data_IF_702050003390
#
_entry.id   IF_702050003390
#
_cell.length_a   1.000
_cell.length_b   1.000
_cell.length_c   1.000
_cell.angle_alpha   90.00
_cell.angle_beta   90.00
_cell.angle_gamma   90.00
#
_symmetry.space_group_name_H-M   'P 1'
#
loop_
_entity.id
_entity.type
_entity.pdbx_description
1 polymer ?
#
# COMPACT_ATOMS: atom_id res chain seq x y z
N UNK A 1 14.70 -8.99 94.43
CA UNK A 1 15.16 -9.85 93.18
C UNK A 1 14.41 -9.49 92.33
N UNK A 2 13.88 -8.21 91.81
CA UNK A 2 14.68 -8.13 90.60
C UNK A 2 13.48 -7.93 89.24
N UNK A 3 13.07 -7.35 89.09
CA UNK A 3 12.14 -7.40 88.27
C UNK A 3 12.68 -7.14 86.21
N UNK A 4 12.19 -7.77 85.32
CA UNK A 4 12.43 -7.57 84.22
C UNK A 4 12.02 -6.49 83.10
N UNK A 5 12.63 -5.66 82.53
CA UNK A 5 12.35 -4.65 81.02
C UNK A 5 13.21 -4.31 79.85
N UNK A 6 12.55 -5.08 78.95
CA UNK A 6 11.84 -4.71 77.95
C UNK A 6 13.07 -4.03 76.60
N UNK A 7 12.64 -5.05 75.44
CA UNK A 7 14.06 -3.73 74.76
C UNK A 7 13.56 -3.02 73.77
N UNK A 8 14.93 -2.46 73.11
CA UNK A 8 14.84 -1.53 72.27
C UNK A 8 14.39 -1.69 70.52
N UNK A 9 12.70 -0.48 70.48
CA UNK A 9 12.97 -0.73 68.91
C UNK A 9 14.04 0.29 67.82
N UNK A 10 14.24 -0.08 66.82
CA UNK A 10 14.43 1.26 66.12
C UNK A 10 13.52 1.95 65.22
N UNK A 11 13.08 3.18 65.27
CA UNK A 11 12.55 3.89 64.50
C UNK A 11 12.71 3.44 62.67
N UNK A 12 11.97 2.76 62.25
CA UNK A 12 11.72 2.99 60.41
C UNK A 12 11.32 4.15 60.10
N UNK A 13 12.35 4.99 59.07
CA UNK A 13 11.40 6.59 58.74
C UNK A 13 11.14 5.32 57.02
N UNK A 14 9.57 5.29 56.78
CA UNK A 14 9.38 5.42 56.06
C UNK A 14 9.22 6.68 55.16
N UNK A 15 10.45 6.49 53.87
CA UNK A 15 10.45 7.44 52.44
C UNK A 15 9.33 7.00 51.97
N UNK A 16 8.06 7.75 51.75
CA UNK A 16 7.10 7.73 50.90
C UNK A 16 7.57 8.35 49.91
N UNK A 17 7.87 7.02 48.51
CA UNK A 17 7.91 7.87 47.27
C UNK A 17 6.38 7.74 46.51
N UNK A 18 6.43 9.81 46.52
CA UNK A 18 5.38 10.15 45.51
C UNK A 18 5.54 9.32 43.92
N UNK A 19 4.97 8.25 43.95
CA UNK A 19 4.40 7.73 42.35
C UNK A 19 3.59 9.38 42.23
N UNK A 20 4.60 10.00 41.23
CA UNK A 20 3.18 11.05 40.50
C UNK A 20 2.66 10.24 39.15
N UNK A 21 1.58 10.05 39.43
CA UNK A 21 0.51 9.69 38.58
C UNK A 21 0.96 10.85 37.36
N UNK A 22 1.30 10.59 36.48
CA UNK A 22 0.97 11.16 35.23
C UNK A 22 -0.21 10.68 34.66
N UNK A 23 -1.46 12.05 35.02
CA UNK A 23 -2.57 11.87 34.20
C UNK A 23 -2.26 11.95 33.43
N UNK A 24 -2.81 11.36 32.62
CA UNK A 24 -3.02 11.21 31.16
C UNK A 24 -3.53 12.09 30.58
N UNK A 25 -3.03 13.32 30.35
CA UNK A 25 -3.96 14.68 29.72
C UNK A 25 -4.76 14.39 28.41
N UNK A 26 -6.32 14.31 28.52
CA UNK A 26 -7.28 13.50 26.76
C UNK A 26 -6.58 14.68 26.17
N UNK A 27 -6.00 14.35 24.80
CA UNK A 27 -5.50 15.22 23.80
C UNK A 27 -6.47 16.44 23.47
N UNK A 28 -7.98 15.68 24.07
CA UNK A 28 -9.38 16.87 23.31
C UNK A 28 -9.66 16.66 21.93
N UNK A 29 -8.81 15.92 21.27
CA UNK A 29 -8.53 15.64 19.41
C UNK A 29 -9.88 14.43 19.69
N UNK A 30 -11.08 14.25 19.09
CA UNK A 30 -11.92 13.43 18.58
C UNK A 30 -12.47 13.80 17.22
N UNK A 31 -12.58 12.01 16.68
CA UNK A 31 -13.70 12.30 15.35
C UNK A 31 -14.92 12.50 15.55
N UNK A 32 -15.19 13.12 14.67
CA UNK A 32 -16.87 14.36 14.68
C UNK A 32 -17.24 14.31 13.44
N UNK A 33 -18.92 13.85 12.66
CA UNK A 33 -19.52 14.05 11.84
C UNK A 33 -19.50 14.92 11.05
N UNK A 34 -19.22 15.13 9.64
CA UNK A 34 -19.18 16.33 8.91
C UNK A 34 -20.02 16.04 7.44
N UNK A 35 -19.86 17.52 6.48
CA UNK A 35 -20.75 17.29 5.19
C UNK A 35 -19.51 16.20 4.03
N UNK A 36 -18.13 16.23 4.52
CA UNK A 36 -17.25 15.84 3.71
C UNK A 36 -16.63 14.10 5.01
N UNK A 37 -17.84 13.54 5.86
CA UNK A 37 -17.29 12.72 6.25
C UNK A 37 -17.04 12.99 7.56
N UNK A 38 -16.02 11.72 8.01
CA UNK A 38 -15.50 11.81 9.08
C UNK A 38 -14.74 13.06 9.09
N UNK A 39 -14.35 13.75 10.33
CA UNK A 39 -13.30 14.30 10.31
C UNK A 39 -12.54 14.73 11.53
N UNK A 40 -11.33 14.90 12.03
CA UNK A 40 -10.97 15.22 13.39
C UNK A 40 -11.45 16.58 13.66
N UNK A 41 -11.30 16.59 14.88
CA UNK A 41 -12.49 17.83 15.76
C UNK A 41 -11.38 18.30 17.36
N UNK A 42 -11.89 19.66 18.00
CA UNK A 42 -11.33 19.79 19.47
C UNK A 42 -12.07 18.76 20.12
N UNK A 43 -12.07 19.81 21.20
CA UNK A 43 -12.57 18.81 22.81
C UNK A 43 -13.98 19.67 22.63
N UNK A 44 -14.88 20.39 21.34
CA UNK A 44 -16.03 21.12 21.57
C UNK A 44 -16.52 20.85 20.14
N UNK A 45 -15.64 19.84 19.44
CA UNK A 45 -16.09 19.61 17.96
C UNK A 45 -15.77 20.47 17.01
N UNK A 46 -15.52 21.49 17.49
CA UNK A 46 -14.93 22.06 15.79
C UNK A 46 -13.62 21.79 15.02
N UNK A 47 -14.44 21.23 13.58
CA UNK A 47 -13.09 21.18 12.85
C UNK A 47 -11.81 21.46 12.92
N UNK A 48 -10.95 20.43 12.68
CA UNK A 48 -9.60 20.95 12.72
C UNK A 48 -8.85 20.44 10.85
N UNK A 49 -8.28 21.36 10.92
CA UNK A 49 -7.39 21.43 9.65
C UNK A 49 -6.03 21.57 9.61
N UNK A 50 -5.43 21.15 8.39
CA UNK A 50 -3.68 21.21 8.23
C UNK A 50 -3.92 22.29 6.97
N UNK A 51 -2.38 22.75 6.66
CA UNK A 51 -1.74 23.76 5.92
C UNK A 51 -1.14 23.21 4.84
N UNK A 52 -0.77 23.06 3.67
CA UNK A 52 0.20 23.05 2.47
C UNK A 52 0.78 23.16 2.91
N UNK A 53 0.95 24.39 3.04
CA UNK A 53 2.57 25.68 3.39
C UNK A 53 3.61 25.05 4.68
N UNK A 54 2.82 24.32 5.16
CA UNK A 54 3.50 23.72 6.38
C UNK A 54 4.28 22.64 5.86
N UNK A 55 5.78 23.18 5.82
CA UNK A 55 6.89 22.14 5.20
C UNK A 55 7.68 21.23 6.44
N UNK A 56 8.40 20.18 6.29
CA UNK A 56 9.26 18.80 7.45
C UNK A 56 8.22 19.14 8.87
N UNK A 57 6.73 19.09 9.04
CA UNK A 57 6.03 19.21 9.76
C UNK A 57 5.58 20.55 10.94
N UNK A 58 6.57 21.23 10.39
CA UNK A 58 6.89 23.31 10.75
C UNK A 58 5.43 23.75 10.83
N UNK A 59 5.24 24.68 11.19
CA UNK A 59 3.99 25.40 11.00
C UNK A 59 4.90 26.66 10.37
N UNK A 60 3.94 27.00 9.06
CA UNK A 60 4.02 28.32 8.76
C UNK A 60 3.25 29.39 8.75
N UNK A 61 1.81 29.05 9.26
CA UNK A 61 1.22 29.68 9.39
C UNK A 61 0.99 30.78 11.07
N UNK A 62 1.57 32.19 10.50
CA UNK A 62 1.75 32.51 11.89
C UNK A 62 1.27 34.35 11.65
N UNK A 63 1.06 35.39 12.51
CA UNK A 63 0.33 36.43 12.41
C UNK A 63 -1.29 36.47 12.25
N UNK A 64 -1.26 37.16 11.21
CA UNK A 64 -2.99 37.23 10.61
C UNK A 64 -3.14 36.11 10.21
N UNK A 65 -2.10 35.01 9.76
CA UNK A 65 -2.43 34.01 9.50
C UNK A 65 -3.21 33.13 10.09
N UNK A 66 -2.73 32.99 11.51
CA UNK A 66 -2.78 32.75 12.82
C UNK A 66 -3.93 33.17 13.25
N UNK A 67 -4.33 34.07 12.88
CA UNK A 67 -5.64 35.36 13.65
C UNK A 67 -6.85 34.53 13.10
N UNK A 68 -7.06 33.66 11.50
CA UNK A 68 -7.80 33.18 10.69
C UNK A 68 -7.74 31.72 11.04
N UNK A 69 -6.79 31.28 11.31
CA UNK A 69 -6.66 30.14 11.66
C UNK A 69 -5.82 29.68 12.77
N UNK A 70 -6.93 29.65 13.89
CA UNK A 70 -6.09 29.64 15.27
C UNK A 70 -5.03 28.13 15.43
N UNK A 71 -3.77 28.32 15.90
CA UNK A 71 -3.31 27.16 15.98
C UNK A 71 -4.06 26.25 17.22
N UNK A 72 -3.86 24.87 17.25
CA UNK A 72 -4.93 24.33 18.08
C UNK A 72 -3.15 23.89 19.36
N UNK A 73 -3.50 24.85 20.36
CA UNK A 73 -2.75 24.92 21.40
C UNK A 73 -2.82 23.00 22.01
N UNK A 74 -1.54 22.86 22.29
CA UNK A 74 -1.61 21.97 23.49
C UNK A 74 -1.84 22.75 24.83
N UNK A 75 -2.06 21.90 25.37
CA UNK A 75 -1.96 22.25 27.05
C UNK A 75 -0.46 21.42 27.86
N UNK A 76 -0.32 22.27 28.92
CA UNK A 76 1.10 22.08 29.34
C UNK A 76 1.01 20.79 30.19
N UNK A 77 2.25 19.95 29.84
CA UNK A 77 2.37 18.85 29.79
C UNK A 77 1.27 17.46 29.69
N UNK A 78 0.95 18.05 27.85
CA UNK A 78 0.47 17.36 27.16
C UNK A 78 1.57 15.92 26.15
N UNK A 79 1.31 14.30 26.06
CA UNK A 79 1.89 13.64 25.57
C UNK A 79 1.48 13.60 24.45
N UNK A 80 2.37 13.34 23.44
CA UNK A 80 1.93 13.04 21.86
C UNK A 80 2.02 11.52 22.34
N UNK A 81 1.15 10.50 21.55
CA UNK A 81 0.59 9.47 21.48
C UNK A 81 0.63 8.92 20.23
N UNK A 82 0.53 7.75 19.31
CA UNK A 82 0.39 7.50 18.01
C UNK A 82 0.44 8.30 17.03
N UNK A 83 -0.32 8.81 16.26
CA UNK A 83 -0.11 9.72 15.02
C UNK A 83 -0.06 11.09 15.37
N UNK A 84 -0.59 11.37 16.69
CA UNK A 84 -0.37 12.94 17.60
C UNK A 84 1.12 12.80 17.63
N UNK A 85 1.05 14.26 17.63
CA UNK A 85 2.97 14.85 18.27
C UNK A 85 2.63 15.67 18.20
N UNK A 86 3.73 16.95 18.58
CA UNK A 86 3.39 18.18 19.35
C UNK A 86 5.14 18.81 18.68
N UNK A 87 4.56 19.95 17.80
CA UNK A 87 5.47 21.10 17.66
C UNK A 87 5.65 22.28 18.37
N UNK A 88 6.79 22.89 18.88
CA UNK A 88 7.11 23.73 18.90
C UNK A 88 6.95 25.24 18.02
N UNK A 89 6.02 25.76 18.26
CA UNK A 89 6.08 27.09 17.89
C UNK A 89 7.05 27.88 17.89
N UNK A 90 7.20 29.06 17.40
CA UNK A 90 8.31 30.42 17.60
C UNK A 90 8.41 30.92 18.38
N UNK A 91 6.82 31.06 19.04
CA UNK A 91 6.44 32.06 20.20
C UNK A 91 6.70 31.30 21.39
N UNK A 92 7.35 29.96 21.36
CA UNK A 92 7.46 28.85 22.58
C UNK A 92 6.00 27.95 23.23
N UNK A 93 5.19 28.50 22.20
CA UNK A 93 3.84 27.83 22.30
C UNK A 93 4.11 26.07 21.71
N UNK A 94 3.29 25.08 22.54
CA UNK A 94 3.29 24.01 22.02
C UNK A 94 1.94 23.79 20.81
N UNK A 95 2.22 23.16 19.58
CA UNK A 95 0.97 23.05 18.67
C UNK A 95 0.54 21.64 18.63
N UNK A 96 -0.41 21.02 18.92
CA UNK A 96 -0.88 19.34 18.19
C UNK A 96 -0.59 19.42 16.89
N UNK A 97 0.00 18.09 16.54
CA UNK A 97 0.12 17.78 14.89
C UNK A 97 -0.75 16.51 14.67
N UNK A 98 -1.17 16.45 13.84
CA UNK A 98 -1.48 14.64 13.60
C UNK A 98 -0.77 14.41 12.13
N UNK A 99 -0.07 13.18 11.98
CA UNK A 99 0.76 12.39 10.79
C UNK A 99 2.11 13.90 10.96
N UNK A 100 2.55 14.10 11.76
CA UNK A 100 3.11 15.39 11.47
C UNK A 100 2.89 16.41 10.69
N UNK A 101 1.40 17.19 11.11
CA UNK A 101 0.80 18.48 10.16
C UNK A 101 0.80 18.83 11.31
N UNK A 102 0.78 20.07 11.53
CA UNK A 102 0.30 21.15 12.47
C UNK A 102 -1.23 20.96 12.40
N UNK A 103 -1.76 20.99 13.43
CA UNK A 103 -3.55 21.10 13.31
C UNK A 103 -3.93 22.64 13.73
N UNK A 104 -4.89 23.10 12.91
CA UNK A 104 -5.82 24.57 13.08
C UNK A 104 -6.92 24.47 12.91
N UNK A 105 -7.82 25.45 13.42
CA UNK A 105 -9.09 25.69 13.60
C UNK A 105 -8.98 26.60 12.49
N UNK A 106 -10.65 26.86 12.33
CA UNK A 106 -11.17 27.82 11.40
C UNK A 106 -12.07 29.09 11.86
N UNK A 107 -11.48 30.05 11.76
CA UNK A 107 -12.53 31.24 12.64
C UNK A 107 -13.83 31.53 12.31
N UNK A 108 -13.76 30.74 10.71
CA UNK A 108 -15.14 31.14 10.30
C UNK A 108 -16.27 29.82 10.85
N UNK A 109 -16.06 28.63 10.97
CA UNK A 109 -16.84 27.89 11.68
C UNK A 109 -17.70 28.06 12.98
N UNK A 110 -18.75 28.15 13.40
CA UNK A 110 -19.33 28.34 14.11
C UNK A 110 -20.14 27.16 14.84
N UNK A 111 -20.46 25.83 14.40
CA UNK A 111 -20.76 24.86 14.83
C UNK A 111 -20.18 23.76 14.48
N UNK A 112 -19.90 22.60 15.65
CA UNK A 112 -19.70 21.34 15.48
C UNK A 112 -19.53 20.49 13.90
N UNK A 113 -19.16 20.00 13.29
CA UNK A 113 -19.06 20.16 12.17
C UNK A 113 -19.10 20.70 10.95
N UNK A 114 -18.87 22.19 11.03
CA UNK A 114 -18.76 23.21 10.41
C UNK A 114 -17.18 22.45 9.49
N UNK A 115 -17.68 22.94 8.06
CA UNK A 115 -16.15 22.39 7.60
C UNK A 115 -15.97 23.94 6.48
N UNK A 116 -16.07 24.89 6.86
CA UNK A 116 -16.11 25.95 6.00
C UNK A 116 -14.97 26.62 5.65
N UNK A 117 -13.68 26.16 6.51
CA UNK A 117 -12.14 26.32 5.68
C UNK A 117 -11.79 25.69 4.44
N UNK A 118 -12.35 24.43 4.48
CA UNK A 118 -11.77 23.47 3.62
C UNK A 118 -11.93 24.20 2.06
N UNK A 119 -10.61 24.21 1.14
CA UNK A 119 -10.57 24.01 0.00
C UNK A 119 -10.55 25.97 0.07
N UNK A 120 -10.13 26.46 1.12
CA UNK A 120 -9.73 28.00 1.22
C UNK A 120 -8.38 28.26 0.42
N UNK A 121 -8.24 29.12 -0.07
CA UNK A 121 -7.50 29.25 -1.17
C UNK A 121 -6.96 27.87 -1.74
N UNK A 122 -7.48 27.20 -2.19
CA UNK A 122 -7.20 25.31 -2.00
C UNK A 122 -5.45 25.26 -1.55
N UNK A 123 -5.44 25.40 -0.41
CA UNK A 123 -4.31 25.21 0.07
C UNK A 123 -4.64 24.59 2.02
N UNK A 124 -6.24 24.51 1.99
CA UNK A 124 -5.93 24.37 3.46
C UNK A 124 -7.50 23.43 3.54
N UNK A 125 -7.29 22.40 3.85
CA UNK A 125 -7.91 20.82 4.05
C UNK A 125 -8.54 20.25 5.74
N UNK A 126 -9.24 19.90 5.59
CA UNK A 126 -9.71 19.32 6.65
C UNK A 126 -9.11 17.88 6.95
N UNK A 127 -8.51 18.07 8.60
CA UNK A 127 -7.76 17.10 8.95
C UNK A 127 -8.65 15.74 9.01
N UNK A 128 -8.64 14.60 8.61
CA UNK A 128 -9.38 13.75 8.32
C UNK A 128 -8.86 12.54 9.43
N UNK A 129 -9.24 11.64 10.24
CA UNK A 129 -8.66 10.73 10.46
C UNK A 129 -8.62 9.70 9.82
N UNK A 130 -9.40 9.56 8.51
CA UNK A 130 -8.73 8.58 7.26
C UNK A 130 -7.78 8.83 6.68
N UNK A 131 -6.52 10.39 6.57
CA UNK A 131 -5.61 10.31 5.74
C UNK A 131 -4.88 9.45 6.50
N UNK A 132 -4.94 9.06 8.03
CA UNK A 132 -4.03 8.21 8.38
C UNK A 132 -4.11 6.43 8.06
N UNK A 133 -5.70 5.82 8.47
CA UNK A 133 -6.17 5.08 7.57
C UNK A 133 -6.66 5.11 5.96
N UNK A 134 -6.32 5.95 5.20
CA UNK A 134 -5.81 5.95 3.87
C UNK A 134 -4.40 4.95 3.99
N UNK A 135 -5.12 4.06 2.79
CA UNK A 135 -4.01 3.07 2.41
C UNK A 135 -2.88 4.06 1.59
N UNK A 136 -1.94 4.51 2.27
CA UNK A 136 -0.91 4.99 1.87
C UNK A 136 -0.68 4.71 0.24
N UNK A 137 -0.18 5.10 -0.50
CA UNK A 137 0.58 4.82 -1.92
C UNK A 137 1.52 3.74 -1.60
N UNK A 138 2.00 3.73 -0.32
CA UNK A 138 3.20 3.05 0.04
C UNK A 138 2.15 1.44 0.37
N UNK A 139 1.46 1.68 1.57
CA UNK A 139 0.51 0.39 1.95
C UNK A 139 -0.54 0.05 0.26
N UNK A 140 -0.62 0.41 -0.70
CA UNK A 140 -1.59 -0.13 -1.75
C UNK A 140 -0.04 -0.93 -2.67
N UNK A 141 0.54 -0.26 -2.46
CA UNK A 141 2.35 -0.98 -3.36
C UNK A 141 2.19 -2.39 -2.54
N UNK A 142 1.96 -2.45 -1.07
CA UNK A 142 2.57 -3.38 -0.32
C UNK A 142 1.51 -4.47 -0.91
N UNK A 143 0.07 -3.98 -0.40
CA UNK A 143 -1.35 -4.73 -0.88
C UNK A 143 -0.94 -5.57 -2.52
N UNK A 144 -0.35 -4.97 -3.58
CA UNK A 144 0.08 -5.69 -4.48
C UNK A 144 1.12 -6.47 -4.71
N UNK A 145 1.96 -6.62 -3.33
CA UNK A 145 3.40 -7.48 -3.91
C UNK A 145 3.11 -9.21 -3.92
N UNK A 146 1.86 -9.61 -3.60
CA UNK A 146 1.59 -11.27 -3.16
C UNK A 146 1.05 -11.23 -5.18
N UNK A 147 1.06 -10.13 -5.52
CA UNK A 147 0.09 -10.31 -6.69
C UNK A 147 0.86 -9.69 -7.82
N UNK A 148 1.84 -9.04 -7.76
CA UNK A 148 3.13 -8.47 -8.43
C UNK A 148 3.99 -10.34 -8.96
N UNK A 149 4.59 -10.70 -7.62
CA UNK A 149 5.46 -12.00 -7.53
C UNK A 149 4.52 -13.15 -8.31
N UNK A 150 3.53 -13.26 -7.97
CA UNK A 150 2.94 -14.46 -8.72
C UNK A 150 2.91 -14.11 -10.04
N UNK A 151 2.67 -12.68 -10.80
CA UNK A 151 2.67 -12.30 -12.24
C UNK A 151 3.54 -12.80 -12.85
N UNK A 152 5.10 -12.00 -12.05
CA UNK A 152 6.44 -12.46 -12.79
C UNK A 152 6.64 -14.13 -12.56
N UNK A 153 6.62 -14.71 -11.97
CA UNK A 153 6.72 -15.94 -12.02
C UNK A 153 6.05 -16.89 -13.12
N UNK A 154 4.70 -16.48 -13.04
CA UNK A 154 4.82 -17.01 -14.46
C UNK A 154 4.78 -16.31 -15.89
N UNK A 155 5.52 -14.89 -15.94
CA UNK A 155 5.77 -14.52 -16.96
C UNK A 155 7.03 -15.00 -17.02
N UNK A 156 8.24 -15.16 -16.30
CA UNK A 156 9.43 -15.37 -16.34
C UNK A 156 9.69 -16.76 -16.19
N UNK A 157 10.52 -17.30 -16.63
CA UNK A 157 11.13 -18.90 -16.62
C UNK A 157 12.11 -19.55 -15.74
N UNK A 158 12.55 -18.35 -14.67
CA UNK A 158 13.35 -18.49 -13.56
C UNK A 158 13.45 -17.67 -12.60
N UNK A 159 12.98 -18.46 -11.50
CA UNK A 159 12.42 -17.72 -9.77
C UNK A 159 13.60 -16.43 -9.53
N UNK A 160 14.67 -16.73 -10.26
CA UNK A 160 15.78 -15.48 -9.23
C UNK A 160 15.27 -14.54 -10.52
N UNK A 161 15.14 -14.40 -11.62
CA UNK A 161 14.96 -13.62 -12.41
C UNK A 161 13.63 -13.13 -12.39
N UNK A 162 12.67 -13.78 -11.44
CA UNK A 162 11.21 -12.91 -11.31
C UNK A 162 11.37 -12.20 -10.15
N UNK A 163 11.84 -12.65 -9.29
CA UNK A 163 12.40 -12.11 -7.76
C UNK A 163 13.24 -10.77 -8.18
N UNK A 164 13.97 -10.82 -8.93
CA UNK A 164 14.71 -9.50 -9.13
C UNK A 164 13.90 -8.60 -10.08
N UNK A 165 13.28 -9.24 -10.71
CA UNK A 165 12.07 -8.03 -11.49
C UNK A 165 11.24 -7.19 -10.67
N UNK A 166 11.03 -8.13 -10.06
CA UNK A 166 9.67 -8.07 -8.79
C UNK A 166 10.56 -6.69 -7.83
N UNK A 167 11.81 -6.93 -7.19
CA UNK A 167 12.68 -5.53 -6.86
C UNK A 167 12.57 -4.50 -7.67
N UNK A 168 13.19 -4.49 -8.68
CA UNK A 168 13.34 -3.58 -9.52
C UNK A 168 12.17 -2.67 -10.03
N UNK A 169 10.58 -3.25 -9.86
CA UNK A 169 9.70 -3.11 -10.20
C UNK A 169 9.16 -1.89 -8.87
N UNK A 170 9.20 -2.87 -7.37
CA UNK A 170 9.54 -2.18 -6.03
C UNK A 170 10.44 -0.63 -6.24
N UNK A 171 11.32 -0.89 -6.40
CA UNK A 171 12.45 0.27 -6.18
C UNK A 171 11.81 1.93 -7.09
N UNK A 172 11.34 1.44 -8.06
CA UNK A 172 10.78 2.51 -8.91
C UNK A 172 9.70 2.89 -8.53
N UNK A 173 8.48 2.05 -8.32
CA UNK A 173 7.44 2.93 -7.37
C UNK A 173 7.77 3.12 -6.07
N UNK A 174 8.43 2.95 -5.21
CA UNK A 174 8.58 3.75 -4.46
C UNK A 174 9.58 4.91 -4.34
N UNK A 175 10.42 5.14 -5.52
CA UNK A 175 11.71 6.32 -5.63
C UNK A 175 10.35 7.30 -6.71
N UNK A 176 9.02 6.26 -7.26
CA UNK A 176 8.05 7.26 -8.26
C UNK A 176 7.04 7.65 -7.44
N UNK A 177 6.56 7.28 -6.37
CA UNK A 177 5.53 7.61 -5.61
C UNK A 177 5.15 9.11 -5.40
N UNK A 178 6.30 9.83 -4.98
CA UNK A 178 5.74 11.13 -4.74
C UNK A 178 5.27 12.25 -5.78
N UNK A 179 5.81 11.32 -7.32
CA UNK A 179 5.48 12.19 -8.41
C UNK A 179 4.21 11.67 -8.94
N UNK A 180 3.86 10.73 -8.44
CA UNK A 180 2.38 9.87 -9.24
C UNK A 180 1.43 11.01 -8.41
N UNK A 181 0.64 11.20 -9.38
CA UNK A 181 -0.68 12.36 -10.13
C UNK A 181 -2.13 11.76 -9.81
N UNK A 182 -2.11 10.37 -9.50
CA UNK A 182 -3.35 9.73 -8.57
C UNK A 182 -3.94 9.88 -10.00
N UNK A 183 -3.60 9.57 -11.33
CA UNK A 183 -4.18 9.21 -12.93
C UNK A 183 -4.79 7.92 -13.16
N UNK A 184 -5.18 7.35 -12.32
CA UNK A 184 -5.82 5.56 -12.40
C UNK A 184 -5.64 4.67 -10.93
N UNK A 185 -5.66 3.64 -11.31
CA UNK A 185 -5.32 2.79 -9.64
C UNK A 185 -4.25 2.39 -9.95
N UNK A 186 -2.97 2.50 -8.40
CA UNK A 186 -1.58 2.15 -8.08
C UNK A 186 -1.50 1.19 -8.69
N UNK A 187 -2.27 -0.39 -8.57
CA UNK A 187 -2.36 -1.29 -9.18
C UNK A 187 -2.00 -1.43 -11.07
N UNK A 188 -2.42 -0.84 -11.75
CA UNK A 188 -2.22 -0.54 -12.92
C UNK A 188 -1.24 -0.18 -13.10
N UNK A 189 -0.77 1.02 -12.80
CA UNK A 189 0.61 1.78 -12.74
C UNK A 189 1.69 0.90 -12.02
N UNK A 190 1.85 -0.18 -10.79
CA UNK A 190 2.75 -0.92 -10.90
C UNK A 190 2.89 -1.76 -12.02
N UNK A 191 1.75 -2.73 -12.57
CA UNK A 191 1.91 -3.43 -13.70
C UNK A 191 2.71 -3.11 -14.89
N UNK A 192 1.80 -1.48 -15.30
CA UNK A 192 2.88 -1.47 -15.83
C UNK A 192 4.53 -0.64 -16.11
N UNK A 193 5.13 -0.19 -14.68
CA UNK A 193 6.22 -0.46 -14.24
C UNK A 193 6.78 -2.06 -14.93
N UNK A 194 6.21 -2.87 -14.03
CA UNK A 194 6.48 -4.16 -13.87
C UNK A 194 6.97 -4.80 -15.46
N UNK A 195 5.88 -4.69 -16.32
CA UNK A 195 5.42 -4.92 -17.74
C UNK A 195 6.79 -4.10 -18.87
N UNK A 196 7.21 -3.29 -18.30
CA UNK A 196 8.42 -1.99 -18.89
C UNK A 196 9.69 -2.66 -18.74
N UNK A 197 9.98 -2.85 -17.34
CA UNK A 197 10.81 -3.92 -16.73
C UNK A 197 11.14 -5.04 -17.65
N UNK A 198 10.22 -5.65 -17.47
CA UNK A 198 10.44 -6.82 -18.35
C UNK A 198 10.70 -6.82 -19.57
N UNK A 199 10.25 -6.06 -20.60
CA UNK A 199 10.54 -5.91 -22.02
C UNK A 199 11.90 -5.00 -22.37
N UNK A 200 12.25 -4.47 -21.28
CA UNK A 200 13.89 -3.69 -21.44
C UNK A 200 14.46 -5.06 -21.07
N UNK A 201 14.54 -5.70 -20.12
CA UNK A 201 14.94 -6.93 -19.92
C UNK A 201 15.28 -7.81 -21.02
N UNK A 202 14.21 -8.37 -21.87
CA UNK A 202 13.92 -9.40 -22.94
C UNK A 202 14.73 -8.31 -24.53
N UNK A 203 14.81 -7.08 -24.32
CA UNK A 203 15.76 -6.31 -25.68
C UNK A 203 16.87 -6.54 -24.86
N UNK A 204 17.74 -6.43 -23.98
CA UNK A 204 18.90 -6.73 -23.05
C UNK A 204 19.86 -8.24 -23.33
N UNK A 205 18.87 -8.99 -22.78
CA UNK A 205 19.00 -10.19 -23.25
C UNK A 205 19.04 -10.99 -24.36
N UNK A 206 18.22 -10.49 -25.77
CA UNK A 206 18.20 -10.83 -27.26
C UNK A 206 19.73 -10.35 -27.40
N UNK A 207 20.12 -8.78 -26.50
CA UNK A 207 21.07 -8.39 -27.39
C UNK A 207 22.82 -9.72 -26.96
N UNK A 208 22.07 -10.45 -25.43
CA UNK A 208 23.70 -10.93 -24.65
C UNK A 208 23.50 -12.82 -24.60
N UNK A 209 22.42 -13.09 -26.00
CA UNK A 209 22.54 -14.24 -26.75
C UNK A 209 23.33 -15.30 -27.04
N UNK A 210 25.26 -14.61 -25.95
CA UNK A 210 25.95 -15.10 -26.09
C UNK A 210 27.23 -16.34 -25.06
N UNK A 211 25.74 -15.99 -23.88
CA UNK A 211 26.46 -16.63 -22.48
C UNK A 211 25.73 -17.72 -22.13
N UNK A 212 25.90 -18.87 -21.84
CA UNK A 212 25.39 -20.36 -21.33
C UNK A 212 25.33 -20.11 -19.69
N UNK A 213 24.31 -20.31 -19.58
CA UNK A 213 23.80 -20.24 -17.60
C UNK A 213 23.71 -22.24 -17.52
N UNK A 214 24.65 -22.01 -16.12
CA UNK A 214 24.68 -23.16 -15.68
C UNK A 214 23.48 -23.78 -15.02
N UNK A 215 22.89 -24.75 -14.85
CA UNK A 215 22.02 -25.43 -13.88
C UNK A 215 22.24 -25.31 -12.47
N UNK A 216 20.80 -25.28 -11.91
CA UNK A 216 20.74 -25.14 -10.47
C UNK A 216 19.23 -26.36 -9.96
N UNK A 217 19.82 -26.32 -8.92
CA UNK A 217 19.27 -27.79 -7.85
C UNK A 217 17.37 -27.09 -8.30
N UNK A 218 16.62 -28.23 -8.54
CA UNK A 218 15.23 -28.40 -8.22
C UNK A 218 14.75 -28.41 -6.80
N UNK A 219 13.49 -27.11 -6.51
CA UNK A 219 12.79 -26.82 -5.86
C UNK A 219 12.10 -28.11 -4.80
N UNK A 220 11.34 -27.67 -3.29
CA UNK A 220 11.16 -28.90 -2.41
C UNK A 220 9.49 -29.10 -2.96
N UNK A 221 9.11 -30.23 -2.65
CA UNK A 221 7.93 -30.98 -2.96
C UNK A 221 6.49 -30.23 -1.73
N UNK A 222 5.79 -29.89 -2.50
CA UNK A 222 4.36 -29.57 -2.42
C UNK A 222 3.59 -30.92 -1.70
N UNK A 223 2.07 -30.70 -1.12
CA UNK A 223 1.39 -31.88 -0.67
C UNK A 223 0.28 -32.20 -1.54
N UNK A 224 0.41 -31.62 -2.82
CA UNK A 224 -0.66 -32.49 -3.93
C UNK A 224 -0.68 -33.76 -5.08
N UNK A 225 -1.19 -34.76 -5.27
CA UNK A 225 -1.24 -35.63 -5.80
C UNK A 225 -0.27 -35.71 -6.94
N UNK A 226 0.18 -36.78 -6.92
CA UNK A 226 1.34 -36.68 -8.55
C UNK A 226 0.60 -36.45 -10.07
N UNK A 227 -0.49 -36.61 -10.19
CA UNK A 227 -1.41 -36.00 -10.97
C UNK A 227 -1.67 -34.48 -11.07
N UNK A 228 -1.93 -33.80 -10.54
CA UNK A 228 -2.09 -32.52 -10.56
C UNK A 228 -1.20 -31.68 -10.44
N UNK A 229 0.16 -32.30 -10.11
CA UNK A 229 1.65 -31.59 -10.48
C UNK A 229 2.19 -31.87 -11.65
N UNK A 230 1.65 -33.07 -12.20
CA UNK A 230 1.64 -33.03 -13.64
C UNK A 230 1.22 -32.39 -14.02
N UNK A 231 -0.29 -32.15 -14.38
CA UNK A 231 -1.21 -31.30 -15.05
C UNK A 231 -0.99 -29.93 -14.94
N UNK A 232 0.06 -29.39 -13.75
CA UNK A 232 0.29 -28.20 -13.53
C UNK A 232 1.36 -27.78 -14.43
N UNK A 233 2.19 -28.64 -14.15
CA UNK A 233 3.45 -28.73 -14.81
C UNK A 233 3.47 -28.83 -16.32
N UNK A 234 2.61 -29.54 -16.92
CA UNK A 234 2.12 -28.99 -18.42
C UNK A 234 1.47 -28.04 -18.66
N UNK A 235 0.20 -27.24 -18.35
CA UNK A 235 0.32 -25.93 -18.18
C UNK A 235 1.15 -24.71 -18.25
N UNK A 236 1.94 -25.09 -17.33
CA UNK A 236 3.19 -23.98 -16.87
C UNK A 236 4.17 -24.07 -18.18
N UNK A 237 4.70 -25.17 -18.33
CA UNK A 237 5.37 -25.50 -20.06
C UNK A 237 4.54 -25.14 -21.28
N UNK A 238 3.16 -25.29 -21.41
CA UNK A 238 2.64 -24.69 -22.66
C UNK A 238 2.53 -22.83 -22.34
N UNK A 239 2.26 -22.24 -21.56
CA UNK A 239 2.36 -21.00 -21.09
C UNK A 239 3.57 -20.69 -21.77
N UNK A 240 4.78 -21.12 -21.35
CA UNK A 240 6.08 -21.18 -21.80
C UNK A 240 6.76 -20.84 -22.83
N UNK A 241 6.03 -21.29 -23.84
CA UNK A 241 5.71 -21.28 -25.27
C UNK A 241 5.14 -20.64 -26.17
N UNK A 242 4.10 -19.87 -25.03
CA UNK A 242 3.31 -18.74 -25.97
C UNK A 242 4.26 -17.08 -25.78
N UNK A 243 3.93 -16.90 -27.42
CA UNK A 243 4.96 -15.65 -27.15
C UNK A 243 4.52 -14.72 -26.57
N UNK A 244 5.61 -13.67 -26.11
CA UNK A 244 5.69 -12.74 -24.85
C UNK A 244 4.87 -11.92 -24.78
N UNK A 245 3.63 -11.53 -26.04
CA UNK A 245 2.69 -10.68 -25.96
C UNK A 245 1.27 -11.04 -25.72
N UNK A 246 1.15 -12.54 -26.06
CA UNK A 246 0.24 -12.90 -26.26
C UNK A 246 0.07 -13.74 -24.87
N UNK A 247 1.10 -14.15 -23.66
CA UNK A 247 1.20 -14.52 -22.49
C UNK A 247 0.81 -13.67 -21.33
N UNK A 248 2.05 -12.26 -21.18
CA UNK A 248 1.23 -11.21 -20.67
C UNK A 248 -0.21 -10.55 -20.65
N UNK A 249 -0.83 -10.96 -22.28
CA UNK A 249 -2.13 -10.26 -22.20
C UNK A 249 -3.39 -11.39 -21.17
N UNK A 250 -2.43 -12.69 -21.51
CA UNK A 250 -3.54 -13.88 -20.88
C UNK A 250 -3.09 -13.81 -19.82
N UNK A 251 -2.06 -13.79 -18.87
CA UNK A 251 -2.00 -13.58 -17.54
C UNK A 251 -2.68 -12.43 -17.01
N UNK A 252 -2.63 -11.30 -17.18
CA UNK A 252 -3.37 -10.19 -16.90
C UNK A 252 -4.37 -10.69 -16.52
N UNK A 253 -5.56 -10.91 -17.30
CA UNK A 253 -7.27 -11.37 -17.34
C UNK A 253 -7.19 -12.78 -16.45
N UNK A 254 -6.66 -13.56 -16.79
CA UNK A 254 -7.10 -14.65 -16.29
C UNK A 254 -6.07 -15.53 -15.22
N UNK A 255 -5.05 -14.88 -13.97
CA UNK A 255 -4.43 -14.81 -13.31
C UNK A 255 -4.82 -13.59 -12.27
N UNK A 256 -4.78 -12.47 -12.97
CA UNK A 256 -4.75 -11.27 -12.13
C UNK A 256 -5.80 -10.97 -11.82
N UNK A 257 -6.93 -11.63 -12.81
CA UNK A 257 -8.48 -10.76 -12.93
C UNK A 257 -8.63 -9.43 -13.27
N UNK A 258 -8.08 -9.00 -13.94
CA UNK A 258 -8.04 -7.55 -14.85
C UNK A 258 -9.02 -7.92 -15.78
N UNK A 259 -9.84 -6.46 -16.15
CA UNK A 259 -10.97 -6.36 -16.58
C UNK A 259 -9.98 -6.21 -18.03
N UNK A 260 -10.69 -6.76 -19.83
CA UNK A 260 -10.03 -6.33 -20.69
C UNK A 260 -9.68 -4.53 -20.83
N UNK A 261 -10.37 -3.74 -20.61
CA UNK A 261 -9.88 -2.36 -20.28
C UNK A 261 -9.26 -1.95 -19.58
N UNK A 262 -8.85 -2.58 -18.27
CA UNK A 262 -7.64 -2.32 -17.62
C UNK A 262 -6.50 -2.63 -18.27
N UNK A 263 -6.53 -3.90 -18.57
CA UNK A 263 -5.22 -4.87 -18.73
C UNK A 263 -4.92 -3.93 -20.28
N UNK A 264 -5.70 -3.58 -21.13
CA UNK A 264 -5.80 -2.58 -22.32
C UNK A 264 -4.81 -1.31 -21.62
N UNK A 265 -5.41 -0.61 -20.79
CA UNK A 265 -4.44 0.72 -20.60
C UNK A 265 -3.19 -0.10 -19.66
N UNK A 266 -2.83 -0.57 -19.08
CA UNK A 266 -2.08 -1.23 -18.20
C UNK A 266 -0.93 -1.59 -19.61
N UNK A 267 -1.60 -2.37 -20.68
CA UNK A 267 -0.16 -2.65 -22.13
C UNK A 267 -0.05 -1.71 -22.94
N UNK A 268 -0.93 -0.26 -22.80
CA UNK A 268 -0.84 0.75 -23.47
C UNK A 268 -1.33 0.42 -25.08
N UNK A 269 -2.28 -0.33 -25.19
CA UNK A 269 -3.04 -0.64 -26.43
C UNK A 269 -4.26 -0.84 -26.71
N UNK A 270 -5.05 -0.91 -27.87
CA UNK A 270 -6.55 -1.20 -28.02
C UNK A 270 -7.10 -2.20 -27.58
N UNK A 271 -8.21 -2.45 -26.46
CA UNK A 271 -8.85 -3.24 -26.38
C UNK A 271 -8.90 -4.55 -27.57
N UNK A 272 -9.27 -4.54 -28.69
CA UNK A 272 -9.64 -5.31 -29.69
C UNK A 272 -7.89 -6.29 -30.00
N UNK A 273 -7.32 -5.21 -30.05
CA UNK A 273 -6.22 -6.02 -29.91
C UNK A 273 -5.63 -7.07 -28.95
N UNK A 274 -6.13 -6.64 -27.55
CA UNK A 274 -6.25 -7.11 -26.58
C UNK A 274 -6.90 -8.17 -26.52
N UNK A 275 -8.23 -8.14 -26.95
CA UNK A 275 -8.67 -9.47 -27.17
C UNK A 275 -8.52 -9.98 -28.27
N UNK A 276 -8.16 -9.82 -29.10
CA UNK A 276 -6.92 -10.72 -30.26
C UNK A 276 -6.05 -11.60 -29.82
N UNK A 277 -5.49 -10.84 -28.70
CA UNK A 277 -3.97 -11.62 -28.56
C UNK A 277 -4.84 -12.66 -27.35
N UNK A 278 -5.51 -12.57 -26.38
CA UNK A 278 -6.04 -13.60 -25.80
C UNK A 278 -6.74 -14.66 -26.03
N UNK A 279 -7.27 -14.66 -27.30
CA UNK A 279 -8.33 -15.61 -28.11
C UNK A 279 -7.11 -16.17 -28.60
N UNK A 280 -5.82 -15.88 -29.45
CA UNK A 280 -4.93 -16.47 -29.95
C UNK A 280 -4.17 -17.27 -29.08
N UNK A 281 -3.77 -17.00 -27.13
CA UNK A 281 -3.00 -17.86 -26.49
C UNK A 281 -4.21 -18.82 -25.95
N UNK A 282 -5.42 -18.59 -25.75
CA UNK A 282 -6.51 -19.36 -25.66
C UNK A 282 -6.39 -20.97 -26.64
N UNK A 283 -6.49 -20.37 -27.73
CA UNK A 283 -6.51 -21.59 -29.07
C UNK A 283 -4.96 -22.19 -28.82
N UNK A 284 -3.60 -21.55 -28.77
CA UNK A 284 -2.44 -22.18 -28.85
C UNK A 284 -2.40 -23.02 -27.19
N UNK A 285 -2.64 -22.47 -26.51
CA UNK A 285 -2.73 -23.47 -24.88
C UNK A 285 -3.36 -24.79 -25.36
N UNK A 286 -4.71 -24.50 -25.87
CA UNK A 286 -5.87 -26.18 -26.28
C UNK A 286 -5.10 -26.67 -27.12
N UNK A 287 -4.43 -26.78 -28.12
CA UNK A 287 -3.20 -27.60 -29.35
C UNK A 287 -2.32 -27.71 -28.07
N UNK A 288 -1.15 -27.15 -27.15
CA UNK A 288 -0.82 -27.66 -26.85
C UNK A 288 -0.50 -28.21 -25.30
N UNK A 289 -1.94 -28.46 -24.83
CA UNK A 289 -2.46 -29.38 -24.01
C UNK A 289 -3.30 -30.56 -24.25
N UNK A 290 -3.23 -30.75 -25.35
CA UNK A 290 -3.99 -31.97 -26.14
C UNK A 290 -5.67 -31.42 -25.49
N UNK A 291 -6.08 -30.66 -25.38
CA UNK A 291 -7.80 -30.70 -25.17
C UNK A 291 -8.61 -30.64 -26.36
N UNK A 292 -8.04 -30.66 -27.50
CA UNK A 292 -8.77 -31.04 -28.38
C UNK A 292 -8.92 -32.71 -29.02
N UNK A 293 -9.18 -33.70 -28.45
CA UNK A 293 -9.22 -34.78 -28.61
C UNK A 293 -10.40 -35.67 -28.85
N UNK A 294 -11.24 -34.40 -29.18
CA UNK A 294 -13.15 -34.57 -29.26
C UNK A 294 -13.20 -34.80 -30.36
N UNK A 295 -12.71 -35.73 -31.27
CA UNK A 295 -13.03 -36.16 -32.42
C UNK A 295 -14.01 -37.47 -32.79
N UNK A 296 -14.94 -38.07 -32.81
CA UNK A 296 -15.24 -39.21 -32.79
C UNK A 296 -14.39 -39.65 -34.17
N UNK A 297 -13.56 -41.29 -33.57
CA UNK A 297 -13.04 -41.58 -34.83
C UNK A 297 -14.20 -42.27 -35.46
N UNK A 298 -14.33 -42.60 -36.49
CA UNK A 298 -15.29 -42.96 -37.34
C UNK A 298 -15.52 -44.48 -37.29
N UNK A 299 -16.26 -45.17 -37.14
CA UNK A 299 -16.79 -46.66 -37.48
C UNK A 299 -16.98 -46.56 -38.74
N UNK A 300 -15.41 -47.22 -39.08
CA UNK A 300 -15.41 -47.68 -40.13
C UNK A 300 -16.17 -49.26 -40.67
N UNK A 301 -16.97 -49.36 -40.98
CA UNK A 301 -17.44 -51.03 -41.50
C UNK A 301 -16.66 -51.66 -41.33
N UNK A 302 -16.76 -52.80 -40.83
CA UNK A 302 -16.05 -54.29 -41.14
C UNK A 302 -17.45 -55.24 -41.14
N UNK A 303 -17.68 -55.74 -42.35
CA UNK A 303 -18.13 -56.43 -42.99
C UNK A 303 -17.21 -58.08 -42.27
N UNK A 304 -18.23 -58.75 -42.29
CA UNK A 304 -17.49 -59.94 -41.88
C UNK A 304 -18.80 -60.97 -41.59
#
# INVERSE_FOLDING_TARGET
>A
MTIPHLARLPALAATLVLAGSAAWADTGIKTGDSSLGPVLTDGNGMTLYVFDRDEDGLPACYDQCAANWPPLVAAEGAAAEGEYGLVQRTDGTMQWTYDGKPLYLWINDKAPGDVTGDGVNGVWHVANPTDADEMTVLDEIEACIPALRRYAHALVRNRDAADDLVQDCLERAVAGRARWRGDGPVRAWLFRILLNRFRDGHRGADALRHLVVVDRPREPSGSGGQDERLALREVEEALKRLPSDQRTALLLVALEGMTIEEAAQVLGIPEGTLASRIARARVALRELTGRDGGTPRGRRELAG
#
